data_IF_197174800774
#
_entry.id   IF_197174800774
#
_cell.length_a   1.000
_cell.length_b   1.000
_cell.length_c   1.000
_cell.angle_alpha   90.00
_cell.angle_beta   90.00
_cell.angle_gamma   90.00
#
_symmetry.space_group_name_H-M   'P 1'
#
loop_
_entity.id
_entity.type
_entity.pdbx_description
1 polymer ?
#
# COMPACT_ATOMS: atom_id res chain seq x y z
N UNK A 1 2.12 18.78 -4.39
CA UNK A 1 2.72 17.29 -5.32
C UNK A 1 1.77 16.72 -4.97
N UNK A 2 1.78 15.92 -6.64
CA UNK A 2 0.90 14.38 -6.29
C UNK A 2 1.09 13.34 -5.94
N UNK A 3 0.44 12.69 -5.12
CA UNK A 3 0.84 11.50 -4.68
C UNK A 3 1.92 10.30 -5.02
N UNK A 4 1.25 10.70 -6.35
CA UNK A 4 2.40 9.75 -7.56
C UNK A 4 3.69 10.14 -7.61
N UNK A 5 3.72 11.54 -6.93
CA UNK A 5 5.31 12.29 -7.32
C UNK A 5 6.08 11.88 -5.89
N UNK A 6 5.36 11.95 -4.71
CA UNK A 6 5.51 11.00 -3.30
C UNK A 6 6.12 9.59 -3.29
N UNK A 7 4.86 8.35 -4.26
CA UNK A 7 5.68 7.23 -4.37
C UNK A 7 6.69 6.92 -5.35
N UNK A 8 7.03 7.64 -6.26
CA UNK A 8 8.34 7.97 -6.86
C UNK A 8 9.80 8.54 -5.81
N UNK A 9 9.19 9.32 -5.37
CA UNK A 9 10.14 9.93 -4.27
C UNK A 9 10.66 8.69 -3.50
N UNK A 10 9.29 8.26 -2.87
CA UNK A 10 9.47 6.80 -1.84
C UNK A 10 10.71 6.39 -2.81
N UNK A 11 9.88 5.52 -3.81
CA UNK A 11 10.99 4.59 -4.62
C UNK A 11 12.41 4.93 -5.22
N UNK A 12 12.66 5.87 -5.34
CA UNK A 12 14.05 6.68 -5.89
C UNK A 12 14.81 6.59 -3.62
N UNK A 13 14.20 6.94 -2.92
CA UNK A 13 15.02 6.52 -2.08
C UNK A 13 14.84 5.41 -1.50
N UNK A 14 14.00 4.60 -1.65
CA UNK A 14 14.21 3.27 -1.70
C UNK A 14 15.23 2.37 -2.58
N UNK A 15 15.79 2.54 -3.52
CA UNK A 15 17.17 2.07 -4.74
C UNK A 15 18.14 1.66 -3.86
N UNK A 16 18.27 3.39 -3.26
CA UNK A 16 19.56 3.55 -2.68
C UNK A 16 19.99 2.39 -1.75
N UNK A 17 19.30 1.17 -1.10
CA UNK A 17 19.65 0.22 -0.20
C UNK A 17 19.30 -0.16 0.70
N UNK A 18 19.42 -1.37 1.52
CA UNK A 18 18.96 -2.18 2.98
C UNK A 18 17.85 -1.31 3.37
N UNK A 19 16.61 -1.94 2.85
CA UNK A 19 15.26 -2.10 3.78
C UNK A 19 15.10 -3.30 4.86
N UNK A 20 14.92 -2.51 5.88
CA UNK A 20 14.53 -3.03 7.07
C UNK A 20 12.76 -2.76 6.50
N UNK A 21 11.35 -3.65 6.63
CA UNK A 21 10.37 -3.18 6.27
C UNK A 21 9.79 -1.91 7.14
N UNK A 22 10.56 -1.32 8.01
CA UNK A 22 9.81 -0.40 9.24
C UNK A 22 10.38 0.91 8.53
N UNK A 23 11.51 1.00 7.30
CA UNK A 23 11.92 2.48 6.73
C UNK A 23 10.62 2.86 5.92
N UNK A 24 10.19 1.75 4.78
CA UNK A 24 9.01 2.28 4.28
C UNK A 24 7.55 2.73 4.99
N UNK A 25 7.56 1.71 6.04
CA UNK A 25 6.40 2.02 7.18
C UNK A 25 6.52 3.49 7.50
N UNK A 26 8.10 3.88 8.29
CA UNK A 26 8.09 4.88 8.81
C UNK A 26 7.62 6.22 7.72
N UNK A 27 8.70 6.00 6.83
CA UNK A 27 8.70 7.03 5.44
C UNK A 27 7.15 7.38 5.06
N UNK A 28 6.47 5.90 4.81
CA UNK A 28 4.53 6.44 4.22
C UNK A 28 3.99 6.91 5.42
N UNK A 29 4.62 6.68 6.62
CA UNK A 29 3.43 7.05 7.61
C UNK A 29 4.00 9.20 7.93
N UNK A 30 5.16 9.08 7.55
CA UNK A 30 5.74 10.30 8.09
C UNK A 30 5.35 11.47 6.74
N UNK A 31 5.26 10.72 5.65
CA UNK A 31 4.29 11.65 4.41
C UNK A 31 3.19 11.98 4.22
N UNK A 32 2.31 10.91 4.70
CA UNK A 32 0.92 10.73 4.89
C UNK A 32 0.17 11.57 5.50
N UNK A 33 1.16 12.07 6.79
CA UNK A 33 0.95 12.68 8.25
C UNK A 33 1.18 14.35 7.71
N UNK A 34 2.30 14.33 6.65
CA UNK A 34 2.38 15.83 6.31
C UNK A 34 1.22 15.86 4.85
N UNK A 35 0.89 15.63 4.22
CA UNK A 35 0.34 15.75 2.89
C UNK A 35 -1.31 15.83 3.77
N UNK A 36 -1.75 15.27 5.09
CA UNK A 36 -2.72 15.77 5.42
C UNK A 36 -3.01 16.80 6.33
N UNK A 37 -1.76 17.10 6.91
CA UNK A 37 -1.90 18.85 7.11
C UNK A 37 -1.38 20.06 6.68
N UNK A 38 -0.75 19.46 5.54
CA UNK A 38 -0.91 20.75 4.47
C UNK A 38 -2.11 20.68 3.52
N UNK A 39 -3.04 19.59 3.77
CA UNK A 39 -4.51 19.92 3.00
C UNK A 39 -4.57 19.31 1.77
N UNK A 40 -3.38 18.53 1.36
CA UNK A 40 -3.12 18.00 0.16
C UNK A 40 -3.90 16.87 -0.25
N UNK A 41 -4.08 16.20 1.33
CA UNK A 41 -5.29 14.99 1.15
C UNK A 41 -6.25 14.83 2.29
N UNK A 42 -7.82 14.33 2.29
CA UNK A 42 -8.51 14.62 3.07
C UNK A 42 -8.79 13.46 3.95
N UNK A 43 -7.70 12.39 3.81
CA UNK A 43 -8.15 11.14 4.38
C UNK A 43 -6.44 11.08 5.69
N UNK A 44 -6.78 10.64 6.64
CA UNK A 44 -5.16 10.71 7.34
C UNK A 44 -5.24 9.41 7.24
N UNK A 45 -4.10 9.05 6.89
CA UNK A 45 -3.74 7.49 6.57
C UNK A 45 -2.37 6.94 7.41
N UNK A 46 -2.57 5.89 8.12
CA UNK A 46 -1.66 5.14 8.70
C UNK A 46 -1.87 3.78 8.27
N UNK A 47 -0.08 3.40 7.92
CA UNK A 47 0.51 2.36 7.13
C UNK A 47 1.01 1.71 8.68
N UNK A 48 0.79 0.27 8.37
CA UNK A 48 1.21 -0.99 9.21
C UNK A 48 1.81 -2.10 8.75
N UNK A 49 2.34 -3.49 9.50
CA UNK A 49 2.49 -4.86 8.91
C UNK A 49 1.21 -5.24 9.53
N UNK A 50 0.71 -6.59 8.77
CA UNK A 50 -0.29 -7.23 9.52
C UNK A 50 -0.34 -8.66 9.04
N UNK A 51 -1.31 -9.51 8.99
CA UNK A 51 -1.14 -11.11 8.59
C UNK A 51 -1.86 -10.50 6.87
N UNK A 52 -1.31 -10.89 6.07
CA UNK A 52 -1.91 -11.36 4.45
C UNK A 52 -2.74 -12.20 4.65
N UNK A 53 -3.78 -12.50 3.31
CA UNK A 53 -4.14 -13.08 2.72
C UNK A 53 -3.02 -14.79 2.74
N UNK A 54 -4.14 -15.75 2.96
CA UNK A 54 -3.00 -17.08 2.75
C UNK A 54 -3.54 -17.48 1.58
N UNK A 55 -4.18 -17.03 0.91
CA UNK A 55 -4.74 -17.11 -1.13
C UNK A 55 -3.68 -16.49 -1.51
N UNK A 56 -3.43 -15.21 -1.01
CA UNK A 56 -2.71 -13.93 -2.18
C UNK A 56 -0.88 -14.96 -1.79
N UNK A 57 -0.55 -15.85 -1.28
CA UNK A 57 1.16 -16.22 -1.18
C UNK A 57 1.66 -15.80 -2.24
N UNK A 58 2.92 -16.18 -2.16
CA UNK A 58 3.65 -15.92 -3.17
C UNK A 58 5.42 -16.45 -3.02
N UNK A 59 5.80 -17.02 -3.73
CA UNK A 59 7.41 -17.57 -3.12
C UNK A 59 8.36 -16.97 -1.85
N UNK A 60 7.86 -15.43 -2.38
CA UNK A 60 8.89 -14.48 -1.43
C UNK A 60 7.81 -14.34 -0.19
N UNK A 61 6.68 -14.47 0.11
CA UNK A 61 5.62 -14.19 1.05
C UNK A 61 6.49 -13.83 2.45
N UNK A 62 6.43 -13.17 3.02
CA UNK A 62 6.74 -13.59 4.57
C UNK A 62 6.62 -14.70 5.24
N UNK A 63 6.88 -15.03 6.49
CA UNK A 63 6.12 -16.20 7.33
C UNK A 63 5.65 -15.30 8.45
N UNK A 64 4.78 -16.26 8.93
CA UNK A 64 4.48 -15.72 10.62
C UNK A 64 3.58 -14.42 10.08
N UNK A 65 2.24 -14.66 9.43
CA UNK A 65 1.31 -13.03 9.68
C UNK A 65 1.84 -12.34 9.68
N UNK A 66 2.79 -12.12 8.71
CA UNK A 66 3.57 -10.74 8.05
C UNK A 66 3.39 -9.64 6.96
N UNK A 67 2.70 -10.70 6.00
CA UNK A 67 2.94 -10.78 4.34
C UNK A 67 1.78 -9.24 4.26
N UNK A 68 0.77 -9.04 5.39
CA UNK A 68 0.31 -7.94 5.03
C UNK A 68 0.42 -6.48 5.00
N UNK A 69 0.64 -5.44 3.91
CA UNK A 69 0.74 -4.06 3.95
C UNK A 69 -0.30 -3.75 4.00
N UNK A 70 -0.40 -2.91 5.53
CA UNK A 70 -2.07 -2.37 5.80
C UNK A 70 -2.30 -0.89 5.66
N UNK A 71 -2.82 0.01 4.89
CA UNK A 71 -3.22 0.93 5.54
C UNK A 71 -4.51 1.75 5.95
N UNK A 72 -4.48 1.83 7.09
CA UNK A 72 -5.70 2.34 7.91
C UNK A 72 -6.16 4.00 7.78
N UNK A 73 -7.43 4.21 7.38
CA UNK A 73 -7.60 5.63 7.11
C UNK A 73 -8.09 5.96 8.44
N UNK A 74 -7.64 6.97 9.75
CA UNK A 74 -8.09 7.08 11.02
C UNK A 74 -8.74 8.37 11.21
N UNK A 75 -9.25 8.79 9.88
CA UNK A 75 -10.41 9.70 10.23
C UNK A 75 -11.28 8.93 9.31
N UNK A 76 -12.21 8.34 9.34
CA UNK A 76 -13.05 7.01 8.82
C UNK A 76 -14.56 7.34 8.80
N UNK A 77 -15.05 8.40 9.47
CA UNK A 77 -16.32 9.14 9.71
C UNK A 77 -16.64 9.30 7.89
N UNK A 78 -18.09 8.70 7.90
CA UNK A 78 -18.36 9.04 6.39
C UNK A 78 -17.91 7.88 5.32
N UNK A 79 -16.86 7.10 5.95
CA UNK A 79 -15.61 6.91 4.68
C UNK A 79 -16.88 6.09 3.68
N UNK A 80 -16.54 6.07 2.42
CA UNK A 80 -17.39 5.73 1.36
C UNK A 80 -16.30 4.72 1.03
N UNK A 81 -16.75 3.23 0.17
CA UNK A 81 -16.15 2.42 -0.58
C UNK A 81 -15.32 3.05 -1.66
N UNK A 82 -16.08 4.02 -2.22
CA UNK A 82 -15.56 4.72 -3.60
C UNK A 82 -14.19 5.66 -2.99
N UNK A 83 -13.81 5.68 -2.23
CA UNK A 83 -12.92 6.66 -1.32
C UNK A 83 -11.48 5.67 -1.57
N UNK A 84 -12.08 4.23 -0.27
CA UNK A 84 -11.19 2.88 -0.16
C UNK A 84 -10.98 2.60 -1.78
N UNK A 85 -11.57 2.60 -2.65
CA UNK A 85 -11.21 2.18 -3.75
C UNK A 85 -10.31 2.80 -4.57
N UNK A 86 -10.35 4.17 -4.37
CA UNK A 86 -9.69 5.44 -4.98
C UNK A 86 -8.31 5.49 -4.74
N UNK A 87 -7.70 5.12 -2.99
CA UNK A 87 -6.55 5.43 -2.29
C UNK A 87 -6.09 3.38 -3.21
N UNK A 88 -6.91 3.07 -3.14
CA UNK A 88 -6.56 1.50 -3.50
C UNK A 88 -5.98 1.92 -5.02
N UNK A 89 -6.37 2.13 -5.77
CA UNK A 89 -5.77 2.15 -7.40
C UNK A 89 -4.46 3.11 -7.46
N UNK A 90 -4.31 4.57 -6.78
CA UNK A 90 -3.20 5.44 -6.51
C UNK A 90 -1.85 4.48 -5.96
N UNK A 91 -1.91 3.34 -5.29
CA UNK A 91 -0.82 2.61 -4.74
C UNK A 91 -1.11 1.42 -5.50
N UNK A 92 -1.72 0.64 -6.40
CA UNK A 92 -2.03 -0.65 -7.05
C UNK A 92 -1.88 -0.29 -8.63
N UNK A 93 -1.30 0.79 -9.19
CA UNK A 93 -1.25 1.55 -10.16
C UNK A 93 0.46 1.83 -10.46
N UNK A 94 1.32 2.09 -9.28
CA UNK A 94 2.58 1.95 -9.31
C UNK A 94 2.99 0.57 -9.05
N UNK A 95 3.26 -0.08 -10.40
CA UNK A 95 3.78 -0.95 -10.62
C UNK A 95 5.17 -1.63 -9.73
N UNK A 96 6.15 -0.55 -9.69
CA UNK A 96 7.36 -0.42 -9.66
C UNK A 96 7.30 -0.57 -7.55
N UNK A 97 6.38 0.56 -7.06
CA UNK A 97 6.34 -0.21 -5.68
C UNK A 97 5.50 -1.17 -5.11
N UNK A 98 3.93 -1.58 -6.39
CA UNK A 98 4.15 -3.17 -5.94
C UNK A 98 5.02 -4.54 -5.56
N UNK A 99 6.03 -4.39 -6.85
CA UNK A 99 7.13 -4.76 -6.86
C UNK A 99 7.99 -5.10 -5.65
N UNK A 100 8.15 -3.99 -5.23
CA UNK A 100 9.25 -3.89 -4.01
C UNK A 100 8.37 -4.59 -3.14
N UNK A 101 7.33 -4.18 -2.65
CA UNK A 101 6.25 -4.42 -1.46
C UNK A 101 6.58 -6.27 -1.54
N UNK A 102 6.01 -6.48 -2.43
CA UNK A 102 6.62 -8.08 -2.64
C UNK A 102 7.93 -8.65 -2.89
N UNK A 103 8.87 -8.10 -2.60
CA UNK A 103 10.27 -8.11 -2.92
C UNK A 103 10.78 -7.95 -1.22
N UNK A 104 9.98 -7.37 -0.82
CA UNK A 104 9.64 -7.03 0.85
C UNK A 104 9.34 -8.32 1.71
N UNK A 105 8.49 -9.05 1.13
CA UNK A 105 7.39 -10.59 1.38
C UNK A 105 6.04 -9.98 1.79
N UNK A 106 5.89 -8.72 1.21
CA UNK A 106 4.36 -8.47 1.56
C UNK A 106 3.62 -9.13 0.64
N UNK A 107 2.19 -9.75 0.68
CA UNK A 107 1.54 -9.98 -0.73
C UNK A 107 0.33 -9.53 -0.78
N UNK A 108 -0.25 -9.00 0.42
CA UNK A 108 -1.91 -8.55 0.76
C UNK A 108 -1.77 -7.36 0.66
N UNK A 109 -1.74 -6.65 0.04
CA UNK A 109 -2.47 -4.84 -0.11
C UNK A 109 -3.70 -5.05 1.01
N UNK A 110 -3.96 -4.07 1.74
CA UNK A 110 -4.97 -4.07 3.02
C UNK A 110 -5.65 -2.38 3.04
N UNK A 111 -6.62 -1.84 2.67
CA UNK A 111 -7.19 -0.49 2.89
C UNK A 111 -8.24 -0.79 3.82
N UNK A 112 -8.17 0.26 5.08
CA UNK A 112 -9.68 -0.39 5.72
C UNK A 112 -9.49 0.85 6.77
N UNK A 113 -11.05 1.47 6.44
CA UNK A 113 -10.86 2.40 7.92
C UNK A 113 -10.78 1.47 9.50
N UNK A 114 -10.29 2.89 10.33
CA UNK A 114 -10.01 2.35 11.89
C UNK A 114 -11.25 2.06 12.44
N UNK A 115 -12.51 2.56 12.22
CA UNK A 115 -13.07 2.31 13.13
C UNK A 115 -14.82 1.70 11.97
N UNK A 116 -14.91 1.88 10.90
CA UNK A 116 -16.18 1.58 10.25
C UNK A 116 -15.22 -0.13 9.98
N UNK A 117 -16.46 -0.90 9.82
CA UNK A 117 -16.02 -2.58 8.96
C UNK A 117 -16.04 -2.22 7.24
N UNK A 118 -15.54 -1.05 7.06
CA UNK A 118 -14.89 -0.94 5.74
C UNK A 118 -13.73 -0.74 5.57
N UNK A 119 -13.33 -1.98 4.45
CA UNK A 119 -11.78 -1.80 3.87
C UNK A 119 -12.03 -3.15 2.22
N UNK A 120 -10.55 -2.92 1.96
CA UNK A 120 -10.49 -3.69 0.82
C UNK A 120 -9.41 -4.70 0.81
N UNK A 121 -9.43 -5.58 0.68
CA UNK A 121 -7.79 -6.41 -0.14
C UNK A 121 -7.19 -6.42 -1.16
N UNK A 122 -6.05 -6.78 -1.85
CA UNK A 122 -6.03 -6.68 -3.00
C UNK A 122 -4.41 -7.74 -2.86
N UNK A 123 -4.20 -8.66 -3.78
CA UNK A 123 -3.67 -9.75 -3.98
C UNK A 123 -2.66 -9.17 -5.06
N UNK A 124 -1.46 -8.38 -4.30
CA UNK A 124 -0.14 -7.81 -4.98
C UNK A 124 0.10 -8.44 -6.55
N UNK A 125 0.68 -9.92 -6.52
CA UNK A 125 0.74 -10.39 -7.30
C UNK A 125 0.45 -10.23 -8.68
N UNK A 126 -1.69 -9.57 -8.56
CA UNK A 126 -2.57 -9.44 -9.83
C UNK A 126 -2.17 -8.35 -10.57
N UNK A 127 -1.31 -7.19 -9.61
CA UNK A 127 -0.90 -5.87 -10.12
C UNK A 127 0.64 -5.81 -10.99
N UNK A 128 1.28 -6.90 -10.86
CA UNK A 128 2.77 -7.04 -10.72
C UNK A 128 3.30 -7.23 -12.45
N UNK A 129 2.24 -7.92 -13.25
CA UNK A 129 1.86 -8.31 -14.79
C UNK A 129 3.05 -6.75 -15.48
N UNK A 130 3.96 -7.33 -15.97
CA UNK A 130 4.25 -6.46 -17.21
C UNK A 130 3.81 -7.37 -18.53
N UNK A 131 3.28 -6.02 -19.27
CA UNK A 131 2.50 -6.91 -20.11
C UNK A 131 2.81 -7.80 -20.79
N UNK A 132 1.53 -9.00 -21.05
CA UNK A 132 1.42 -9.56 -22.16
C UNK A 132 -0.25 -9.78 -21.85
N UNK A 133 -0.56 -9.28 -23.38
CA UNK A 133 -1.78 -9.16 -23.63
C UNK A 133 -2.16 -10.54 -24.10
N UNK A 134 -3.05 -11.21 -23.27
CA UNK A 134 -4.00 -12.54 -23.57
C UNK A 134 -5.14 -12.04 -24.07
N UNK A 135 -6.11 -11.78 -24.63
CA UNK A 135 -7.11 -11.57 -25.24
C UNK A 135 -7.49 -12.75 -25.56
N UNK A 136 -7.92 -13.84 -24.94
CA UNK A 136 -8.99 -14.48 -25.22
C UNK A 136 -10.38 -14.55 -24.78
#
# INVERSE_FOLDING_TARGET
MKIIDFINNLLNSLLDGSFERMKIISAMNQSFKEYFYSGEINRLCKVSITAGNTEYSHEMSAIFFRSGFKISIENDNGLKDSEVREISQYILSNKAFIRQLMSLGFDTLIITGKTSAKGMQYCLKNYTQIGGFSLE
#
